data_IF_529281089059
#
_entry.id   IF_529281089059
#
_cell.length_a   1.000
_cell.length_b   1.000
_cell.length_c   1.000
_cell.angle_alpha   90.00
_cell.angle_beta   90.00
_cell.angle_gamma   90.00
#
_symmetry.space_group_name_H-M   'P 1'
#
loop_
_entity.id
_entity.type
_entity.pdbx_description
1 polymer ?
#
# COMPACT_ATOMS: atom_id res chain seq x y z
N UNK A 1 18.23 -0.74 37.40
CA UNK A 1 17.96 -0.96 36.04
C UNK A 1 17.15 -1.46 35.21
N UNK A 2 15.81 -0.66 34.57
CA UNK A 2 14.95 -1.44 34.01
C UNK A 2 15.36 -2.11 32.89
N UNK A 3 14.08 -2.91 32.00
CA UNK A 3 14.44 -4.12 30.96
C UNK A 3 14.91 -3.22 29.45
N UNK A 4 14.16 -2.13 29.33
CA UNK A 4 15.37 -1.09 28.19
C UNK A 4 16.68 -0.48 28.32
N UNK A 5 16.91 -0.05 29.82
CA UNK A 5 18.40 -0.21 30.01
C UNK A 5 19.07 -1.17 29.79
N UNK A 6 18.31 -2.54 30.07
CA UNK A 6 19.40 -3.67 30.55
C UNK A 6 19.43 -4.49 28.18
N UNK A 7 18.36 -4.39 27.78
CA UNK A 7 18.40 -4.15 26.24
C UNK A 7 19.21 -3.60 25.67
N UNK A 8 19.30 -1.83 26.12
CA UNK A 8 20.38 -0.81 25.75
C UNK A 8 21.91 -1.03 25.72
N UNK A 9 21.99 -1.98 27.44
CA UNK A 9 23.21 -2.60 27.28
C UNK A 9 23.71 -3.73 26.79
N UNK A 10 22.65 -4.16 26.05
CA UNK A 10 23.32 -5.91 25.77
C UNK A 10 23.44 -6.77 26.44
N UNK A 11 23.07 -6.13 28.03
CA UNK A 11 22.57 -7.19 29.19
C UNK A 11 22.36 -8.71 29.00
N UNK A 12 22.00 -9.79 28.45
CA UNK A 12 21.14 -10.47 28.63
C UNK A 12 20.59 -11.01 29.20
N UNK A 13 22.11 -11.73 30.53
CA UNK A 13 21.72 -12.01 31.88
C UNK A 13 20.72 -11.47 32.70
N UNK A 14 20.70 -9.97 32.45
CA UNK A 14 19.66 -8.83 32.78
C UNK A 14 18.26 -9.06 32.59
N UNK A 15 18.69 -9.06 31.40
CA UNK A 15 16.89 -9.19 30.63
C UNK A 15 16.60 -10.63 31.14
N UNK A 16 17.29 -11.57 31.15
CA UNK A 16 16.81 -12.84 31.60
C UNK A 16 16.39 -12.83 32.94
N UNK A 17 17.23 -11.90 33.81
CA UNK A 17 16.91 -11.98 34.89
C UNK A 17 14.87 -11.22 35.64
N UNK A 18 15.09 -10.16 34.37
CA UNK A 18 14.13 -8.79 34.95
C UNK A 18 13.11 -9.70 33.98
N UNK A 19 12.80 -10.11 33.30
CA UNK A 19 11.78 -11.26 32.51
C UNK A 19 11.20 -12.33 33.28
N UNK A 20 11.99 -13.20 33.60
CA UNK A 20 11.50 -14.13 34.86
C UNK A 20 10.67 -13.79 35.97
N UNK A 21 11.45 -12.26 36.71
CA UNK A 21 10.50 -12.19 37.42
C UNK A 21 9.27 -11.07 37.72
N UNK A 22 9.60 -10.50 36.56
CA UNK A 22 7.89 -9.76 35.96
C UNK A 22 7.64 -9.81 34.37
N UNK A 23 7.52 -10.77 33.83
CA UNK A 23 7.18 -11.11 32.38
C UNK A 23 6.66 -9.98 31.48
N UNK A 24 5.70 -9.14 32.09
CA UNK A 24 4.87 -8.38 31.62
C UNK A 24 5.77 -6.99 31.18
N UNK A 25 6.96 -6.76 31.96
CA UNK A 25 7.57 -5.73 31.71
C UNK A 25 8.02 -5.16 29.75
N UNK A 26 8.17 -6.62 29.17
CA UNK A 26 8.02 -6.96 28.14
C UNK A 26 6.88 -6.41 27.30
N UNK A 27 5.78 -5.75 27.48
CA UNK A 27 4.45 -5.33 27.09
C UNK A 27 4.44 -3.41 27.04
N UNK A 28 6.01 -3.58 27.64
CA UNK A 28 5.82 -2.06 27.92
C UNK A 28 6.13 -0.76 26.34
N UNK A 29 6.49 0.18 26.68
CA UNK A 29 6.86 0.82 25.59
C UNK A 29 8.18 1.69 25.81
N UNK A 30 9.51 1.98 24.94
CA UNK A 30 9.95 3.17 25.58
C UNK A 30 9.42 4.41 25.49
N UNK A 31 10.60 5.39 26.09
CA UNK A 31 10.61 6.64 26.34
C UNK A 31 9.63 7.54 25.00
N UNK A 32 10.40 7.07 23.70
CA UNK A 32 9.75 7.53 22.37
C UNK A 32 8.90 6.47 22.12
N UNK A 33 7.71 5.58 22.64
CA UNK A 33 6.90 4.96 22.25
C UNK A 33 6.86 3.72 21.49
N UNK A 34 8.14 3.63 21.43
CA UNK A 34 8.27 1.89 20.69
C UNK A 34 8.32 0.80 21.56
N UNK A 35 7.53 -0.06 21.39
CA UNK A 35 6.88 -1.47 22.43
C UNK A 35 8.64 -1.99 22.29
N UNK A 36 8.87 -2.53 23.88
CA UNK A 36 10.30 -3.03 23.91
C UNK A 36 10.85 -4.03 22.86
N UNK A 37 10.00 -5.02 22.75
CA UNK A 37 10.16 -5.93 21.93
C UNK A 37 11.19 -5.66 20.64
N UNK A 38 10.09 -4.39 19.45
CA UNK A 38 10.56 -3.94 19.01
C UNK A 38 12.04 -3.40 18.60
N UNK A 39 11.91 -2.61 20.04
CA UNK A 39 13.21 -1.96 20.25
C UNK A 39 14.59 -2.98 20.58
N UNK A 40 14.29 -4.00 20.91
CA UNK A 40 14.95 -5.02 21.22
C UNK A 40 16.24 -5.76 19.94
N UNK A 41 15.46 -5.59 19.05
CA UNK A 41 15.74 -5.61 17.68
C UNK A 41 16.97 -4.61 16.73
N UNK A 42 16.74 -3.78 17.63
CA UNK A 42 17.14 -2.45 17.26
C UNK A 42 18.74 -2.59 18.14
N UNK A 43 18.44 -2.61 19.46
CA UNK A 43 19.18 -2.68 20.33
C UNK A 43 19.80 -3.74 21.43
N UNK A 44 18.70 -4.72 21.35
CA UNK A 44 19.52 -5.57 22.02
C UNK A 44 20.31 -6.81 21.15
N UNK A 45 20.43 -6.82 20.18
CA UNK A 45 21.78 -7.79 19.79
C UNK A 45 20.99 -9.20 19.37
N UNK A 46 21.01 -9.82 18.30
CA UNK A 46 20.41 -10.74 17.82
C UNK A 46 20.49 -11.99 19.44
N UNK A 47 21.19 -12.47 20.84
CA UNK A 47 20.63 -13.15 21.70
C UNK A 47 19.79 -12.97 22.49
N UNK A 48 19.56 -11.51 22.84
CA UNK A 48 18.25 -10.90 23.45
C UNK A 48 17.22 -11.45 22.85
N UNK A 49 17.00 -10.70 20.90
CA UNK A 49 15.48 -11.34 20.29
C UNK A 49 15.28 -12.63 20.48
N UNK A 50 16.67 -13.17 20.10
CA UNK A 50 16.07 -14.78 20.22
C UNK A 50 15.58 -15.15 21.89
N UNK A 51 15.96 -14.98 22.94
CA UNK A 51 15.27 -15.64 24.02
C UNK A 51 14.26 -14.41 24.23
N UNK A 52 13.90 -14.17 23.50
CA UNK A 52 12.34 -12.54 23.88
C UNK A 52 11.33 -13.75 22.89
N UNK A 53 11.98 -14.07 21.98
CA UNK A 53 11.07 -14.78 20.29
C UNK A 53 10.75 -16.57 21.38
N UNK A 54 11.87 -16.91 22.49
CA UNK A 54 11.88 -18.43 22.32
C UNK A 54 11.56 -18.65 23.80
N UNK A 55 11.41 -17.63 24.74
CA UNK A 55 11.09 -17.81 26.11
C UNK A 55 10.17 -16.84 27.10
N UNK A 56 10.17 -15.50 25.79
CA UNK A 56 9.24 -14.53 26.61
C UNK A 56 8.16 -14.09 26.48
N UNK A 57 6.72 -14.24 26.60
CA UNK A 57 5.46 -13.19 26.16
C UNK A 57 5.15 -12.37 25.22
N UNK A 58 6.83 -12.11 24.63
CA UNK A 58 6.61 -10.66 23.46
C UNK A 58 5.54 -11.81 22.50
N UNK A 59 4.60 -10.90 21.81
CA UNK A 59 4.10 -11.08 20.21
C UNK A 59 4.77 -10.29 19.25
N UNK A 60 4.84 -11.75 18.27
CA UNK A 60 5.78 -11.59 17.08
C UNK A 60 4.62 -10.53 16.22
N UNK A 61 3.64 -10.47 16.19
CA UNK A 61 2.48 -9.61 15.47
C UNK A 61 2.28 -7.72 16.14
N UNK A 62 3.25 -8.05 17.28
CA UNK A 62 3.47 -6.15 17.51
C UNK A 62 4.04 -5.25 16.51
N UNK A 63 3.40 -4.32 16.69
CA UNK A 63 4.13 -3.42 15.49
C UNK A 63 3.73 -2.08 16.68
N UNK A 64 4.81 -0.75 15.76
CA UNK A 64 4.59 0.56 16.20
C UNK A 64 3.58 1.62 15.61
N UNK A 65 3.65 2.46 16.06
CA UNK A 65 2.67 3.68 15.70
C UNK A 65 2.40 3.74 14.16
N UNK A 66 3.27 3.74 13.29
CA UNK A 66 3.70 3.51 11.75
C UNK A 66 3.36 2.67 11.12
N UNK A 67 3.27 1.25 11.85
CA UNK A 67 2.80 -0.48 11.51
C UNK A 67 4.38 -1.11 11.47
N UNK A 68 5.28 -0.38 11.63
CA UNK A 68 6.68 -1.05 11.34
C UNK A 68 6.47 -2.32 12.56
N UNK A 69 7.24 -3.29 11.74
CA UNK A 69 6.99 -4.66 12.57
C UNK A 69 8.78 -4.95 13.21
N UNK A 70 8.83 -5.84 13.82
CA UNK A 70 10.24 -6.50 14.57
C UNK A 70 11.40 -6.39 13.38
N UNK A 71 10.78 -7.21 12.26
CA UNK A 71 12.10 -7.39 10.57
C UNK A 71 12.21 -5.59 10.38
N UNK A 72 11.83 -4.45 10.36
CA UNK A 72 11.96 -3.57 10.33
C UNK A 72 12.99 -2.75 11.11
N UNK A 73 13.02 -2.71 12.26
CA UNK A 73 14.03 -2.68 13.44
C UNK A 73 15.16 -3.36 13.16
N UNK A 74 15.28 -4.70 13.04
CA UNK A 74 16.07 -5.48 12.67
C UNK A 74 17.05 -5.27 11.51
N UNK A 75 16.42 -5.09 10.48
CA UNK A 75 17.05 -4.55 8.86
C UNK A 75 17.51 -3.16 8.90
N UNK A 76 17.44 -2.04 10.74
CA UNK A 76 18.32 -1.00 10.78
C UNK A 76 19.75 -1.34 10.99
N UNK A 77 19.83 -2.38 11.64
CA UNK A 77 21.04 -2.83 12.30
C UNK A 77 22.37 -3.70 11.37
N UNK A 78 21.39 -4.22 10.09
CA UNK A 78 22.47 -4.86 9.17
C UNK A 78 22.80 -6.45 9.85
N UNK A 79 22.53 -6.87 10.77
CA UNK A 79 23.10 -7.61 11.74
C UNK A 79 22.33 -9.27 10.80
N UNK A 80 22.82 -10.27 9.78
CA UNK A 80 22.51 -10.98 8.61
C UNK A 80 21.97 -12.10 9.47
N UNK A 81 22.53 -12.70 10.79
CA UNK A 81 22.06 -13.50 11.78
C UNK A 81 20.87 -13.21 12.34
N UNK A 82 20.90 -12.02 12.83
CA UNK A 82 18.98 -11.52 13.79
C UNK A 82 18.05 -11.66 12.28
N UNK A 83 18.39 -10.90 11.20
CA UNK A 83 17.38 -11.14 9.97
C UNK A 83 17.47 -12.66 9.62
N UNK A 84 18.06 -13.27 9.21
CA UNK A 84 17.95 -14.74 9.17
C UNK A 84 17.06 -15.34 9.68
N UNK A 85 17.39 -15.17 11.31
CA UNK A 85 16.60 -15.58 12.33
C UNK A 85 15.14 -15.75 12.24
N UNK A 86 14.53 -14.13 11.83
CA UNK A 86 13.39 -13.63 12.09
C UNK A 86 12.50 -14.28 10.67
N UNK A 87 13.26 -14.72 9.84
CA UNK A 87 12.79 -14.34 8.71
C UNK A 87 12.44 -15.82 8.05
N UNK A 88 13.67 -16.83 8.26
CA UNK A 88 13.68 -18.47 8.59
C UNK A 88 13.12 -18.81 9.47
N UNK A 89 13.08 -18.41 11.01
CA UNK A 89 12.34 -19.04 12.08
C UNK A 89 11.13 -18.92 12.35
N UNK A 90 11.03 -17.24 12.47
CA UNK A 90 9.93 -16.81 13.10
C UNK A 90 8.82 -16.77 11.57
N UNK A 91 9.48 -16.66 10.14
CA UNK A 91 8.16 -16.33 9.02
C UNK A 91 7.93 -15.01 9.04
N UNK A 92 8.86 -13.43 9.20
CA UNK A 92 8.63 -12.86 9.00
C UNK A 92 9.03 -12.34 7.69
N UNK A 93 8.30 -11.40 7.12
CA UNK A 93 8.00 -10.90 5.53
C UNK A 93 8.59 -10.18 5.37
N UNK A 94 9.97 -9.98 4.50
CA UNK A 94 10.77 -9.32 3.78
C UNK A 94 10.53 -7.83 3.16
N UNK A 95 9.33 -8.34 2.70
CA UNK A 95 9.04 -7.32 1.82
C UNK A 95 7.30 -6.98 2.48
N UNK A 96 7.13 -7.10 4.00
CA UNK A 96 5.80 -6.56 4.55
C UNK A 96 6.21 -4.53 4.39
N UNK A 97 5.46 -3.84 4.21
CA UNK A 97 5.49 -2.61 4.38
C UNK A 97 4.99 -2.00 5.29
N UNK A 98 5.35 -0.60 5.84
CA UNK A 98 4.83 -0.01 7.11
C UNK A 98 3.44 0.53 6.56
N UNK A 99 3.17 1.69 6.89
CA UNK A 99 1.99 2.29 6.89
C UNK A 99 2.50 3.61 5.56
N UNK A 100 3.79 3.81 4.90
CA UNK A 100 4.04 4.07 4.30
C UNK A 100 4.93 3.20 2.61
N UNK A 101 4.53 2.24 3.03
CA UNK A 101 5.07 1.40 2.04
C UNK A 101 6.69 0.81 2.42
N UNK A 102 7.50 1.25 3.25
CA UNK A 102 8.87 1.09 3.36
C UNK A 102 8.78 0.04 4.36
N UNK A 103 9.51 -1.24 3.76
CA UNK A 103 9.93 -2.51 4.15
C UNK A 103 11.22 -2.68 4.31
N UNK A 104 11.28 -3.60 5.30
CA UNK A 104 12.41 -4.35 6.01
C UNK A 104 13.99 -4.20 4.74
N UNK A 105 13.61 -4.78 3.35
CA UNK A 105 14.39 -4.85 2.42
C UNK A 105 15.30 -3.33 1.83
N UNK A 106 13.92 -2.23 1.71
CA UNK A 106 14.64 -0.91 1.75
C UNK A 106 15.31 -0.25 2.86
N UNK A 107 14.85 -0.56 4.36
CA UNK A 107 15.60 -0.12 5.36
C UNK A 107 17.07 -0.40 5.40
N UNK A 108 17.34 -1.77 4.63
CA UNK A 108 18.66 -2.14 4.36
C UNK A 108 18.83 -1.35 3.36
N UNK A 109 18.72 -1.36 2.26
CA UNK A 109 18.79 -1.01 0.89
C UNK A 109 19.36 0.66 1.17
N UNK A 110 18.65 2.16 1.70
CA UNK A 110 19.04 2.81 2.32
C UNK A 110 19.79 2.94 3.31
N UNK A 111 20.55 2.35 4.09
CA UNK A 111 21.84 1.98 5.28
C UNK A 111 22.27 1.53 4.25
N UNK A 112 22.65 0.85 3.19
CA UNK A 112 23.54 0.18 2.62
C UNK A 112 24.48 -1.06 3.45
N UNK A 113 23.30 -1.80 3.93
CA UNK A 113 23.67 -3.21 4.21
C UNK A 113 23.87 -4.27 3.74
N UNK A 114 25.18 -4.04 2.54
CA UNK A 114 25.54 -4.98 1.49
C UNK A 114 25.45 -7.06 1.84
N UNK A 115 25.95 -7.24 2.64
CA UNK A 115 25.62 -8.44 3.08
C UNK A 115 24.04 -8.85 3.51
N UNK A 116 23.24 -8.03 4.56
CA UNK A 116 21.98 -7.94 4.18
C UNK A 116 20.94 -8.24 2.74
N UNK A 117 21.44 -7.08 1.80
CA UNK A 117 21.05 -6.84 0.89
C UNK A 117 21.14 -8.46 0.12
N UNK A 118 22.39 -9.14 0.13
CA UNK A 118 22.55 -10.18 -0.33
C UNK A 118 21.51 -11.25 -0.13
N UNK A 119 21.15 -11.56 1.65
CA UNK A 119 20.57 -12.37 2.34
C UNK A 119 18.98 -12.19 1.87
N UNK A 120 18.56 -10.89 1.86
CA UNK A 120 17.35 -10.63 0.83
C UNK A 120 16.87 -10.78 -0.35
N UNK A 121 18.13 -9.94 -1.34
CA UNK A 121 18.03 -10.75 -2.50
C UNK A 121 17.92 -12.13 -2.73
N UNK A 122 18.54 -12.88 -2.09
CA UNK A 122 18.30 -14.89 -1.95
C UNK A 122 17.15 -15.09 -1.87
N UNK A 123 16.58 -14.23 -0.93
CA UNK A 123 15.21 -15.08 -0.20
C UNK A 123 14.13 -14.37 -1.28
N UNK A 124 14.44 -13.05 -1.69
CA UNK A 124 13.39 -12.50 -2.16
C UNK A 124 13.01 -12.91 -3.77
N UNK A 125 14.39 -12.90 -4.08
CA UNK A 125 14.59 -13.62 -5.51
C UNK A 125 14.82 -12.45 -6.62
N UNK A 126 14.81 -11.50 -6.21
CA UNK A 126 15.20 -10.17 -6.85
C UNK A 126 15.96 -8.79 -6.41
N UNK A 127 16.79 -8.16 -6.95
CA UNK A 127 17.87 -7.18 -6.19
C UNK A 127 16.54 -5.92 -5.99
N UNK A 128 16.68 -4.94 -4.87
CA UNK A 128 15.81 -4.15 -4.52
C UNK A 128 15.41 -3.17 -5.73
N UNK A 129 16.48 -2.97 -6.42
CA UNK A 129 16.20 -1.58 -7.55
C UNK A 129 15.27 -2.09 -8.78
N UNK A 130 14.89 -3.35 -8.42
CA UNK A 130 14.16 -3.71 -9.48
C UNK A 130 12.80 -3.85 -9.15
N UNK A 131 12.37 -3.65 -7.56
CA UNK A 131 11.20 -3.82 -6.92
C UNK A 131 10.87 -2.46 -7.42
N UNK A 132 9.35 -2.72 -7.04
CA UNK A 132 8.21 -1.41 -6.96
C UNK A 132 7.45 -1.35 -5.46
N UNK A 133 7.01 -1.24 -5.26
CA UNK A 133 6.21 -0.73 -3.66
C UNK A 133 4.59 -0.70 -4.08
N UNK A 134 4.12 -1.51 -3.43
CA UNK A 134 2.76 -3.13 -4.16
C UNK A 134 1.58 -2.26 -2.75
N UNK A 135 0.69 -1.27 -2.52
CA UNK A 135 0.29 -1.39 -4.02
C UNK A 135 0.86 -0.49 -5.08
N UNK A 136 0.92 -0.68 -6.05
CA UNK A 136 1.24 0.63 -7.18
C UNK A 136 1.09 1.98 -7.17
N UNK A 137 -0.83 2.10 -6.89
CA UNK A 137 -1.20 3.07 -6.43
C UNK A 137 -1.68 3.54 -5.20
N UNK A 138 -1.80 3.81 -4.40
CA UNK A 138 -2.22 4.39 -3.41
C UNK A 138 -3.09 4.81 -3.08
N UNK A 139 -4.59 4.93 -1.90
CA UNK A 139 -5.72 6.04 -2.26
C UNK A 139 -6.70 5.55 -3.19
N UNK A 140 -7.45 6.37 -3.55
CA UNK A 140 -8.77 6.07 -4.26
C UNK A 140 -8.71 5.72 -5.82
N UNK A 141 -8.01 4.41 -6.16
CA UNK A 141 -8.25 4.06 -7.62
C UNK A 141 -9.08 2.85 -8.02
N UNK A 142 -10.49 2.76 -7.73
CA UNK A 142 -11.08 1.42 -7.18
C UNK A 142 -11.05 1.23 -9.03
N UNK A 143 -11.67 0.11 -9.68
CA UNK A 143 -12.12 0.03 -10.76
C UNK A 143 -11.50 -0.24 -11.66
N UNK A 144 -10.02 -0.06 -11.91
CA UNK A 144 -8.99 0.30 -12.70
C UNK A 144 -9.47 -0.30 -14.19
N UNK A 145 -9.90 0.74 -15.33
CA UNK A 145 -9.59 0.02 -16.65
C UNK A 145 -8.18 0.84 -17.42
N UNK A 146 -7.63 0.14 -18.32
CA UNK A 146 -6.87 0.30 -18.87
C UNK A 146 -6.44 0.39 -19.86
N UNK A 147 -6.36 1.08 -20.88
CA UNK A 147 -6.13 1.32 -22.28
C UNK A 147 -4.27 1.08 -22.77
N UNK A 148 -3.23 0.90 -23.76
CA UNK A 148 -2.19 0.76 -24.13
C UNK A 148 -2.82 1.15 -25.74
N UNK A 149 -1.82 3.01 -25.91
CA UNK A 149 -2.12 3.25 -26.85
C UNK A 149 -0.31 3.70 -27.58
N UNK A 150 0.26 2.91 -28.64
CA UNK A 150 1.42 2.91 -28.68
C UNK A 150 2.17 2.59 -27.71
N UNK A 151 3.29 3.47 -27.27
CA UNK A 151 3.90 3.18 -26.12
C UNK A 151 3.38 3.39 -24.81
N UNK A 152 2.64 4.09 -24.35
CA UNK A 152 1.76 5.00 -23.76
C UNK A 152 1.24 3.82 -22.84
N UNK A 153 0.33 3.91 -21.69
CA UNK A 153 -0.93 3.46 -20.98
C UNK A 153 -1.80 4.26 -20.06
N UNK A 154 -3.28 4.19 -20.57
CA UNK A 154 -3.69 5.07 -19.80
C UNK A 154 -4.86 4.39 -19.38
N UNK A 155 -5.32 4.74 -17.95
CA UNK A 155 -6.06 4.40 -16.63
C UNK A 155 -7.18 5.28 -16.66
N UNK A 156 -8.31 4.85 -16.40
CA UNK A 156 -9.40 4.96 -15.34
C UNK A 156 -9.81 4.90 -14.36
N UNK A 157 -10.65 4.85 -13.36
CA UNK A 157 -11.05 4.83 -12.06
C UNK A 157 -12.20 5.12 -11.97
N UNK A 158 -13.06 4.38 -11.32
CA UNK A 158 -14.41 5.26 -10.34
C UNK A 158 -14.31 6.23 -9.80
N UNK A 159 -14.63 7.28 -9.99
CA UNK A 159 -14.99 8.57 -9.42
C UNK A 159 -16.06 9.04 -8.30
N UNK A 160 -17.48 7.58 -8.46
CA UNK A 160 -19.07 7.61 -7.56
C UNK A 160 -19.25 9.48 -7.69
N UNK A 161 -19.61 10.00 -6.38
CA UNK A 161 -19.57 11.12 -6.24
C UNK A 161 -18.98 12.83 -6.60
N UNK A 162 -17.15 11.76 -6.43
CA UNK A 162 -16.17 12.99 -6.64
C UNK A 162 -16.45 13.96 -8.28
N UNK A 163 -16.16 14.92 -7.96
CA UNK A 163 -15.90 15.86 -9.37
C UNK A 163 -14.52 17.11 -9.00
N UNK A 164 -13.81 16.68 -10.04
CA UNK A 164 -14.24 15.92 -11.60
C UNK A 164 -14.46 14.86 -11.57
N UNK A 165 -15.40 14.12 -12.49
CA UNK A 165 -15.33 12.75 -12.46
C UNK A 165 -14.58 11.64 -13.69
N UNK A 166 -14.43 10.80 -13.02
CA UNK A 166 -13.33 9.78 -13.92
C UNK A 166 -12.30 10.42 -13.91
N UNK A 167 -11.35 9.87 -13.51
CA UNK A 167 -10.10 10.32 -13.42
C UNK A 167 -9.34 9.46 -14.70
N UNK A 168 -8.44 10.35 -15.49
CA UNK A 168 -7.46 9.40 -16.37
C UNK A 168 -6.21 10.11 -15.99
N UNK A 169 -6.03 8.59 -15.76
CA UNK A 169 -4.08 8.59 -15.92
C UNK A 169 -3.26 7.87 -16.99
N UNK A 170 -1.94 8.55 -16.89
CA UNK A 170 -1.01 8.13 -17.63
C UNK A 170 -0.05 7.34 -17.63
N UNK A 171 0.68 6.50 -17.58
CA UNK A 171 2.09 5.55 -17.10
C UNK A 171 2.69 5.32 -19.15
N UNK A 172 4.11 5.54 -18.47
CA UNK A 172 5.11 4.48 -20.16
C UNK A 172 5.55 3.20 -19.20
N UNK A 173 5.07 2.38 -18.13
CA UNK A 173 5.73 1.21 -17.62
C UNK A 173 4.76 0.45 -16.09
N UNK A 174 4.03 1.00 -16.52
CA UNK A 174 2.59 0.04 -15.30
C UNK A 174 2.57 0.60 -13.88
N UNK A 175 3.97 1.25 -13.62
CA UNK A 175 4.29 0.87 -12.25
C UNK A 175 4.17 2.74 -12.08
N UNK A 176 4.48 3.97 -12.28
CA UNK A 176 4.42 5.68 -11.92
C UNK A 176 3.31 5.63 -12.94
N UNK A 177 2.00 6.35 -12.33
CA UNK A 177 1.09 6.87 -12.92
C UNK A 177 0.66 8.30 -12.60
N UNK A 178 0.85 9.10 -13.24
CA UNK A 178 -0.01 10.25 -13.37
C UNK A 178 -1.48 10.50 -13.74
N UNK A 179 -2.27 11.67 -12.90
CA UNK A 179 -3.64 12.27 -13.44
C UNK A 179 -3.06 13.21 -14.14
N UNK A 180 -4.11 12.78 -15.29
CA UNK A 180 -3.27 14.07 -16.68
C UNK A 180 -4.51 14.85 -17.32
N UNK A 181 -6.14 13.96 -16.78
CA UNK A 181 -7.41 14.88 -16.88
C UNK A 181 -8.46 13.64 -16.36
N UNK A 182 -9.64 14.16 -16.91
CA UNK A 182 -10.69 13.71 -16.21
C UNK A 182 -11.78 13.57 -17.59
N UNK A 183 -12.92 12.85 -17.44
CA UNK A 183 -13.92 12.27 -18.59
C UNK A 183 -14.69 13.15 -18.36
N UNK A 184 -15.30 13.97 -17.30
CA UNK A 184 -16.21 14.92 -16.86
C UNK A 184 -15.54 15.88 -16.16
N UNK A 185 -15.89 16.84 -16.80
CA UNK A 185 -14.89 18.26 -16.21
C UNK A 185 -16.14 19.02 -16.13
N UNK A 186 -17.36 19.29 -17.34
CA UNK A 186 -18.29 20.23 -17.01
C UNK A 186 -19.58 20.20 -15.66
N UNK A 187 -19.68 20.81 -14.99
CA UNK A 187 -20.55 20.07 -13.34
C UNK A 187 -21.72 20.40 -13.92
N UNK A 188 -22.38 21.25 -15.24
CA UNK A 188 -23.78 20.72 -16.31
C UNK A 188 -23.91 19.02 -16.25
N UNK A 189 -22.61 18.53 -16.95
CA UNK A 189 -22.71 17.14 -17.35
C UNK A 189 -22.48 16.08 -16.21
N UNK A 190 -22.20 15.84 -15.36
CA UNK A 190 -21.86 15.31 -13.90
C UNK A 190 -22.52 14.66 -13.15
N UNK A 191 -23.81 15.42 -12.98
CA UNK A 191 -25.56 15.19 -12.72
C UNK A 191 -25.54 14.60 -11.41
N UNK A 192 -24.02 15.03 -10.54
CA UNK A 192 -24.08 14.03 -9.17
C UNK A 192 -24.39 14.78 -7.89
N UNK A 193 -25.15 15.88 -8.72
CA UNK A 193 -26.10 16.20 -7.29
C UNK A 193 -27.35 15.34 -6.79
N UNK A 194 -27.50 15.62 -5.47
CA UNK A 194 -28.37 14.92 -4.81
C UNK A 194 -28.44 13.48 -4.32
N UNK A 195 -27.06 12.95 -5.17
CA UNK A 195 -26.62 11.58 -5.12
C UNK A 195 -26.16 10.98 -4.02
N UNK A 196 -26.34 10.26 -3.53
CA UNK A 196 -26.15 9.83 -2.02
C UNK A 196 -24.64 9.14 -1.71
N UNK A 197 -23.79 9.10 -0.69
CA UNK A 197 -22.55 8.94 -0.46
C UNK A 197 -22.63 7.32 -1.40
N UNK A 198 -21.24 7.10 -2.33
CA UNK A 198 -20.99 5.79 -2.76
C UNK A 198 -21.99 5.78 -4.30
N UNK A 199 -22.90 6.66 -5.06
CA UNK A 199 -23.63 6.63 -6.17
C UNK A 199 -22.59 7.26 -7.05
N UNK A 200 -23.14 7.69 -8.24
CA UNK A 200 -22.33 8.46 -9.43
C UNK A 200 -22.05 7.66 -10.36
N UNK A 201 -20.26 7.96 -10.74
CA UNK A 201 -19.89 6.97 -11.68
C UNK A 201 -19.07 5.66 -11.36
N UNK A 202 -19.30 4.73 -11.59
CA UNK A 202 -18.51 3.29 -11.16
C UNK A 202 -18.01 2.49 -12.10
N UNK A 203 -17.25 1.61 -12.19
CA UNK A 203 -16.23 0.73 -13.31
C UNK A 203 -16.00 1.55 -14.60
N UNK A 204 -15.61 2.44 -15.25
CA UNK A 204 -15.18 2.99 -16.19
C UNK A 204 -14.57 1.89 -16.45
N UNK A 205 -15.15 1.91 -18.05
CA UNK A 205 -14.08 0.73 -19.41
C UNK A 205 -13.46 2.05 -20.40
N UNK A 206 -12.04 1.82 -20.17
CA UNK A 206 -11.24 2.72 -21.46
C UNK A 206 -11.15 1.62 -22.47
N UNK A 207 -11.63 2.16 -23.92
CA UNK A 207 -10.86 1.64 -25.29
C UNK A 207 -10.59 2.80 -26.04
N UNK A 208 -9.49 2.18 -27.34
CA UNK A 208 -9.02 2.98 -27.87
C UNK A 208 -9.40 2.59 -29.52
N UNK A 209 -10.12 3.22 -30.38
CA UNK A 209 -10.13 2.80 -32.16
C UNK A 209 -9.92 4.68 -32.48
N UNK A 210 -8.90 4.28 -33.47
CA UNK A 210 -8.80 4.54 -35.20
C UNK A 210 -9.08 5.98 -34.40
N UNK A 211 -8.03 6.70 -33.55
CA UNK A 211 -7.81 7.98 -33.29
C UNK A 211 -8.29 8.40 -32.23
N UNK A 212 -9.50 7.68 -31.81
CA UNK A 212 -10.56 8.10 -30.66
C UNK A 212 -10.35 7.33 -29.59
N UNK A 213 -10.50 7.74 -28.04
CA UNK A 213 -10.79 7.32 -26.92
C UNK A 213 -12.27 7.01 -26.65
N UNK A 214 -12.65 6.05 -25.72
CA UNK A 214 -14.17 5.95 -25.26
C UNK A 214 -14.12 5.82 -23.86
N UNK A 215 -14.74 6.54 -23.35
CA UNK A 215 -14.82 5.77 -22.05
C UNK A 215 -16.20 5.18 -21.89
N UNK A 216 -16.71 4.71 -21.06
CA UNK A 216 -17.97 4.34 -20.70
C UNK A 216 -18.05 4.04 -19.16
N UNK A 217 -18.95 3.99 -18.52
CA UNK A 217 -19.17 3.62 -17.26
C UNK A 217 -20.81 3.98 -16.62
N UNK A 218 -20.92 2.84 -15.69
CA UNK A 218 -22.08 3.27 -14.90
C UNK A 218 -22.51 3.85 -14.24
N UNK A 219 -23.39 4.79 -14.73
CA UNK A 219 -23.74 6.07 -13.71
C UNK A 219 -24.97 5.36 -12.74
N UNK A 220 -24.44 5.51 -11.71
CA UNK A 220 -25.17 4.87 -10.32
C UNK A 220 -26.47 5.90 -9.90
N UNK A 221 -27.55 6.03 -9.56
CA UNK A 221 -28.56 6.61 -9.09
C UNK A 221 -29.11 6.33 -7.52
N UNK A 222 -29.58 6.56 -6.83
CA UNK A 222 -30.43 6.68 -5.54
C UNK A 222 -31.15 5.76 -5.60
N UNK A 223 -32.00 5.34 -4.44
CA UNK A 223 -32.18 3.49 -4.72
C UNK A 223 -33.70 3.82 -4.26
N UNK A 224 -33.87 5.62 -4.52
CA UNK A 224 -35.35 5.82 -4.41
C UNK A 224 -36.42 5.97 -5.44
N UNK A 225 -35.76 5.62 -6.74
CA UNK A 225 -36.36 5.54 -7.78
C UNK A 225 -36.53 4.20 -8.74
N UNK A 226 -37.53 4.26 -9.55
CA UNK A 226 -37.89 2.85 -10.46
C UNK A 226 -36.09 2.45 -11.25
N UNK A 227 -35.15 3.56 -11.31
CA UNK A 227 -34.49 3.41 -12.52
C UNK A 227 -32.98 3.37 -11.62
N UNK A 228 -32.16 2.84 -11.18
CA UNK A 228 -31.01 2.78 -10.53
C UNK A 228 -29.85 2.75 -11.14
N UNK A 229 -29.69 2.43 -12.30
CA UNK A 229 -28.64 2.50 -13.24
C UNK A 229 -28.98 2.84 -14.55
N UNK A 230 -27.60 3.44 -15.20
CA UNK A 230 -27.58 3.85 -16.83
C UNK A 230 -26.55 3.60 -17.14
N UNK A 231 -25.69 3.33 -18.27
CA UNK A 231 -24.85 3.81 -18.96
C UNK A 231 -23.93 4.90 -19.59
N UNK A 232 -23.47 5.49 -19.40
CA UNK A 232 -23.00 6.62 -20.41
C UNK A 232 -21.74 6.05 -20.71
N UNK A 233 -21.59 6.76 -22.62
CA UNK A 233 -20.34 6.82 -23.33
C UNK A 233 -20.09 8.26 -23.13
N UNK A 234 -18.46 8.51 -23.04
CA UNK A 234 -18.09 9.56 -23.59
C UNK A 234 -16.73 9.91 -24.51
N UNK A 235 -16.38 10.41 -24.95
CA UNK A 235 -15.23 10.35 -26.57
C UNK A 235 -14.33 11.42 -26.57
N UNK A 236 -13.20 11.11 -26.55
CA UNK A 236 -11.99 12.47 -26.97
C UNK A 236 -10.77 11.87 -27.61
N UNK A 237 -10.12 13.01 -28.58
CA UNK A 237 -9.00 12.36 -29.50
C UNK A 237 -7.98 12.63 -28.79
N UNK A 238 -8.38 12.81 -27.46
CA UNK A 238 -7.27 13.02 -26.55
C UNK A 238 -7.36 12.05 -25.73
N UNK A 239 -6.18 11.90 -24.55
CA UNK A 239 -6.70 10.80 -23.26
C UNK A 239 -7.09 11.90 -22.27
N UNK A 240 -6.20 13.09 -22.09
CA UNK A 240 -6.76 14.24 -21.22
C UNK A 240 -7.99 14.79 -21.25
N UNK A 241 -9.20 14.58 -22.44
CA UNK A 241 -9.94 15.37 -22.44
C UNK A 241 -9.75 16.54 -23.75
N UNK A 242 -10.34 17.33 -23.74
CA UNK A 242 -11.94 17.32 -23.13
C UNK A 242 -12.37 16.23 -23.68
N UNK A 243 -13.24 15.58 -22.98
CA UNK A 243 -14.10 14.38 -23.76
C UNK A 243 -15.68 15.31 -24.00
N UNK A 244 -16.46 14.30 -24.87
CA UNK A 244 -17.88 14.97 -25.18
C UNK A 244 -18.66 15.22 -24.33
N UNK A 245 -19.91 15.61 -24.34
CA UNK A 245 -21.37 15.41 -23.11
C UNK A 245 -21.23 13.89 -23.24
N UNK A 246 -21.61 13.41 -22.37
CA UNK A 246 -22.12 11.85 -21.69
C UNK A 246 -23.82 11.51 -22.50
N UNK A 247 -23.19 10.54 -23.37
CA UNK A 247 -24.40 10.14 -24.14
C UNK A 247 -25.09 8.73 -23.15
N UNK A 248 -26.20 9.06 -22.62
CA UNK A 248 -26.77 8.04 -21.63
C UNK A 248 -27.33 7.21 -22.07
N UNK A 249 -27.59 5.74 -21.66
CA UNK A 249 -28.12 4.40 -22.02
C UNK A 249 -28.88 4.40 -21.15
N UNK A 250 -30.36 4.27 -20.98
CA UNK A 250 -30.87 3.68 -20.34
C UNK A 250 -31.66 2.03 -20.26
N UNK A 251 -30.17 1.55 -19.76
CA UNK A 251 -29.82 0.23 -19.23
C UNK A 251 -29.34 -0.07 -18.03
N UNK A 252 -29.76 -1.41 -17.72
CA UNK A 252 -29.78 -1.75 -15.71
C UNK A 252 -28.76 -2.74 -15.91
N UNK A 253 -27.60 -2.29 -15.97
CA UNK A 253 -26.55 -2.90 -16.36
C UNK A 253 -25.36 -2.37 -14.97
N UNK A 254 -24.80 -3.11 -14.79
CA UNK A 254 -23.35 -2.51 -13.66
C UNK A 254 -22.09 -3.29 -14.89
N UNK A 255 -20.70 -2.58 -14.30
CA UNK A 255 -19.30 -2.82 -15.45
C UNK A 255 -19.76 -3.07 -16.67
N UNK A 256 -19.47 -2.01 -17.25
CA UNK A 256 -19.71 -1.82 -18.95
C UNK A 256 -18.86 -2.76 -20.02
N UNK A 257 -17.91 -2.78 -18.79
CA UNK A 257 -16.36 -3.83 -19.80
C UNK A 257 -16.76 -5.43 -19.59
#
# INVERSE_FOLDING_TARGET
MNLEQAIRAQDLEKVITILTRDPSCIDEKTQDHIPLCLYAAQAGGFPIVKYLVEYSRASMNTVDEENRNMLHYAAMTGDVSLNRYLVERVGMDITSGDRNLVTPYQIAWENGHKELLAYYEKQVGTPYEKMYHNPIRTGMFPDPSIVRVGEDYYMVNSSFIFFPCIPVSHSKDLIHWEIIGHAITNPAWAHLDELEGGRGYWAPDISYDDGTFYITATYRLNDTGTVYRKQIVVSSDKPEGPYSEPSIIDEDGIDPS
#
